data_IF_840346309483
#
_entry.id   IF_840346309483
#
_cell.length_a   1.000
_cell.length_b   1.000
_cell.length_c   1.000
_cell.angle_alpha   90.00
_cell.angle_beta   90.00
_cell.angle_gamma   90.00
#
_symmetry.space_group_name_H-M   'P 1'
#
loop_
_entity.id
_entity.type
_entity.pdbx_description
1 polymer ?
#
# COMPACT_ATOMS: atom_id res chain seq x y z
N UNK A 1 49.93 -31.73 8.43
CA UNK A 1 50.55 -30.69 9.19
C UNK A 1 49.01 -29.44 9.09
N UNK A 2 48.50 -29.20 10.12
CA UNK A 2 47.66 -28.46 10.96
C UNK A 2 47.97 -26.76 10.37
N UNK A 3 47.42 -26.03 9.86
CA UNK A 3 47.17 -24.75 10.32
C UNK A 3 46.31 -23.71 9.37
N UNK A 4 44.82 -23.49 9.46
CA UNK A 4 44.28 -22.47 9.23
C UNK A 4 44.71 -21.14 9.67
N UNK A 5 44.37 -19.91 8.86
CA UNK A 5 44.43 -18.38 9.43
C UNK A 5 42.57 -17.96 8.70
N UNK A 6 42.17 -18.13 9.67
CA UNK A 6 40.78 -17.68 9.56
C UNK A 6 41.58 -16.14 10.63
N UNK A 7 41.28 -15.14 10.15
CA UNK A 7 41.47 -13.81 10.82
C UNK A 7 39.89 -13.02 11.17
N UNK A 8 39.49 -13.84 12.02
CA UNK A 8 37.85 -12.73 12.46
C UNK A 8 37.79 -11.67 12.79
N UNK A 9 37.87 -10.27 12.01
CA UNK A 9 37.85 -9.08 12.66
C UNK A 9 36.20 -8.69 13.06
N UNK A 10 36.62 -8.90 14.33
CA UNK A 10 35.56 -9.02 15.81
C UNK A 10 35.05 -7.39 15.19
N UNK A 11 33.35 -7.70 14.72
CA UNK A 11 32.23 -6.44 14.71
C UNK A 11 31.49 -5.82 15.82
N UNK A 12 32.55 -5.08 16.64
CA UNK A 12 31.72 -4.71 17.99
C UNK A 12 30.61 -3.88 17.49
N UNK A 13 29.78 -4.09 17.90
CA UNK A 13 28.41 -3.57 17.97
C UNK A 13 27.66 -3.78 19.51
N UNK A 14 28.25 -2.95 20.64
CA UNK A 14 27.92 -2.47 21.49
C UNK A 14 27.39 -1.09 21.07
N UNK A 15 26.03 -0.55 20.94
CA UNK A 15 25.57 0.82 21.04
C UNK A 15 24.21 0.31 21.86
N UNK A 16 24.17 -0.14 23.30
CA UNK A 16 22.73 0.06 23.38
C UNK A 16 22.32 1.02 23.55
N UNK A 17 21.71 2.11 22.77
CA UNK A 17 20.80 3.16 23.24
C UNK A 17 19.48 2.27 23.06
N UNK A 18 18.64 2.77 24.05
CA UNK A 18 17.53 2.60 24.20
C UNK A 18 16.71 3.35 22.64
N UNK A 19 17.11 2.40 21.56
CA UNK A 19 15.92 3.15 20.34
C UNK A 19 14.70 2.60 20.80
N UNK A 20 13.98 3.80 21.09
CA UNK A 20 12.38 3.79 20.79
C UNK A 20 12.20 3.07 19.71
N UNK A 21 10.77 1.83 20.04
CA UNK A 21 10.60 1.15 18.66
C UNK A 21 10.25 2.23 17.93
N UNK A 22 10.39 2.03 16.31
CA UNK A 22 10.25 2.55 15.38
C UNK A 22 9.17 2.91 14.98
N UNK A 23 8.20 4.32 14.82
CA UNK A 23 6.78 4.25 14.54
C UNK A 23 6.11 3.34 13.80
N UNK A 24 7.08 2.96 12.94
CA UNK A 24 6.89 2.54 11.16
C UNK A 24 7.34 1.38 11.32
N UNK A 25 6.54 0.02 10.93
CA UNK A 25 7.46 -1.18 10.26
C UNK A 25 7.32 -1.85 9.27
N UNK A 26 8.36 -1.71 8.45
CA UNK A 26 8.70 -2.29 7.17
C UNK A 26 8.68 -3.37 7.30
N UNK A 27 7.53 -4.56 6.44
CA UNK A 27 7.52 -5.99 6.19
C UNK A 27 7.48 -6.17 4.50
N UNK A 28 8.63 -7.07 4.36
CA UNK A 28 8.74 -6.88 2.70
C UNK A 28 8.88 -8.73 2.62
N UNK A 29 7.86 -9.43 1.78
CA UNK A 29 8.00 -10.69 0.84
C UNK A 29 7.48 -10.98 -0.12
N UNK A 30 7.35 -11.91 -0.94
CA UNK A 30 7.33 -12.29 -2.37
C UNK A 30 6.41 -13.27 -2.81
N UNK A 31 5.21 -13.04 -3.55
CA UNK A 31 4.55 -14.75 -3.82
C UNK A 31 4.44 -14.85 -5.03
N UNK A 32 4.28 -15.94 -6.00
CA UNK A 32 3.72 -16.01 -6.92
C UNK A 32 2.38 -15.61 -7.39
N UNK A 33 2.08 -14.72 -8.29
CA UNK A 33 0.32 -14.74 -7.94
C UNK A 33 -0.04 -15.55 -9.47
N UNK A 34 -1.52 -15.82 -8.51
CA UNK A 34 -2.66 -16.93 -9.27
C UNK A 34 -2.99 -16.18 -10.62
N UNK A 35 -3.39 -14.97 -10.33
CA UNK A 35 -4.43 -13.46 -10.47
C UNK A 35 -3.53 -12.65 -11.52
N UNK A 36 -2.16 -12.81 -12.06
CA UNK A 36 -0.80 -12.15 -12.25
C UNK A 36 -0.13 -12.73 -12.90
N UNK A 37 0.67 -12.25 -14.12
CA UNK A 37 1.95 -13.00 -15.05
C UNK A 37 2.69 -13.17 -13.88
N UNK A 38 3.28 -13.07 -13.44
CA UNK A 38 4.16 -13.14 -12.44
C UNK A 38 4.33 -13.11 -11.04
N UNK A 39 5.69 -12.86 -10.27
CA UNK A 39 5.64 -12.84 -8.86
C UNK A 39 5.32 -11.44 -8.66
N UNK A 40 4.76 -11.46 -7.27
CA UNK A 40 4.58 -10.12 -6.84
C UNK A 40 5.55 -9.59 -5.33
N UNK A 41 6.50 -8.67 -5.48
CA UNK A 41 6.58 -8.68 -4.65
C UNK A 41 6.03 -7.53 -3.44
N UNK A 42 5.91 -7.77 -2.06
CA UNK A 42 5.34 -6.96 -1.50
C UNK A 42 6.56 -6.10 -0.38
N UNK A 43 5.94 -4.36 0.16
CA UNK A 43 6.56 -3.51 0.67
C UNK A 43 5.26 -3.58 1.51
N UNK A 44 5.47 -3.86 2.82
CA UNK A 44 4.11 -3.33 3.61
C UNK A 44 4.89 -2.31 4.59
N UNK A 45 4.66 -0.63 4.84
CA UNK A 45 4.83 -0.15 5.48
C UNK A 45 3.17 0.19 6.83
N UNK A 46 3.77 -0.10 8.11
CA UNK A 46 2.42 -0.28 8.88
C UNK A 46 3.40 0.04 10.50
N UNK A 47 1.63 1.02 10.73
CA UNK A 47 2.15 1.07 12.31
C UNK A 47 0.66 0.66 13.27
N UNK A 48 -0.22 -0.32 13.17
CA UNK A 48 -1.42 -0.94 13.33
C UNK A 48 -0.95 -0.90 14.40
N UNK A 49 -1.52 -0.56 15.97
CA UNK A 49 -1.83 -1.26 16.65
C UNK A 49 -2.73 -2.45 16.81
N UNK A 50 -2.41 -3.50 17.53
CA UNK A 50 -3.59 -4.75 17.43
C UNK A 50 -4.99 -4.41 18.02
N UNK A 51 -5.25 -3.24 18.82
CA UNK A 51 -6.12 -2.74 19.85
C UNK A 51 -7.26 -2.54 19.01
N UNK A 52 -6.53 -1.40 18.14
CA UNK A 52 -7.59 -0.47 17.41
C UNK A 52 -7.98 -0.83 15.98
N UNK A 53 -7.00 -1.72 15.33
CA UNK A 53 -7.09 -1.91 14.47
C UNK A 53 -6.59 -3.83 14.25
N UNK A 54 -8.24 -4.38 14.44
CA UNK A 54 -7.93 -5.86 14.19
C UNK A 54 -7.10 -6.33 13.08
N UNK A 55 -6.47 -7.53 13.48
CA UNK A 55 -5.20 -8.31 12.70
C UNK A 55 -5.71 -8.42 10.89
N UNK A 56 -7.01 -8.48 10.76
CA UNK A 56 -7.31 -8.94 9.91
C UNK A 56 -8.70 -7.88 9.23
N UNK A 57 -8.69 -6.34 9.62
CA UNK A 57 -9.08 -5.53 9.42
C UNK A 57 -10.05 -5.65 8.06
N UNK A 58 -8.54 -5.85 7.36
CA UNK A 58 -8.66 -5.68 5.86
C UNK A 58 -9.38 -6.72 4.83
N UNK A 59 -9.51 -8.06 5.83
CA UNK A 59 -10.07 -9.07 5.09
C UNK A 59 -11.33 -9.25 5.42
N UNK A 60 -11.98 -8.18 6.12
CA UNK A 60 -13.66 -7.86 6.67
C UNK A 60 -14.42 -7.92 5.81
N UNK A 61 -15.87 -7.68 5.90
CA UNK A 61 -16.61 -7.42 4.46
C UNK A 61 -16.61 -6.37 4.10
N UNK A 62 -16.22 -6.35 2.44
CA UNK A 62 -16.73 -5.09 1.71
C UNK A 62 -18.07 -4.54 2.01
N UNK A 63 -17.91 -2.85 2.43
CA UNK A 63 -19.16 -2.31 3.01
C UNK A 63 -20.01 -2.48 1.29
N UNK A 64 -21.14 -2.32 1.05
CA UNK A 64 -21.82 -2.48 0.16
C UNK A 64 -22.89 -1.39 0.51
N UNK A 65 -23.18 0.28 0.07
CA UNK A 65 -24.14 0.75 0.48
C UNK A 65 -24.91 0.95 -0.33
N UNK A 66 -26.15 0.89 0.75
CA UNK A 66 -27.78 0.06 0.70
C UNK A 66 -28.44 1.23 -0.18
N UNK A 67 -28.15 1.81 -0.54
CA UNK A 67 -28.66 3.14 -1.79
C UNK A 67 -29.53 4.32 -1.16
N UNK A 68 -29.27 4.31 0.38
CA UNK A 68 -29.61 5.11 1.10
C UNK A 68 -28.60 6.15 1.58
N UNK A 69 -28.87 7.49 1.14
CA UNK A 69 -28.05 8.30 1.50
C UNK A 69 -27.07 8.50 2.85
N UNK A 70 -26.37 8.56 3.29
CA UNK A 70 -25.57 8.28 4.57
C UNK A 70 -25.54 9.88 5.44
N UNK A 71 -26.30 10.18 6.44
CA UNK A 71 -26.43 11.52 6.98
C UNK A 71 -25.30 11.79 8.09
N UNK A 72 -24.60 10.71 8.23
CA UNK A 72 -23.40 10.77 9.23
C UNK A 72 -22.10 10.48 9.46
N UNK A 73 -21.39 10.62 9.70
CA UNK A 73 -20.03 10.23 9.28
C UNK A 73 -18.88 11.13 8.63
N UNK A 74 -18.19 10.53 8.01
CA UNK A 74 -16.76 11.43 7.35
C UNK A 74 -16.79 11.18 6.00
N UNK A 75 -15.97 11.92 5.14
CA UNK A 75 -15.61 12.06 4.26
C UNK A 75 -14.23 11.97 4.73
N UNK A 76 -13.30 10.84 4.09
CA UNK A 76 -12.14 11.14 4.04
C UNK A 76 -11.43 11.29 2.70
N UNK A 77 -10.32 12.37 2.66
CA UNK A 77 -10.20 13.00 1.21
C UNK A 77 -8.33 12.39 1.36
N UNK A 78 -8.23 11.82 0.17
CA UNK A 78 -6.67 11.02 0.14
C UNK A 78 -6.20 11.74 -1.47
N UNK A 79 -5.15 12.13 -0.91
CA UNK A 79 -4.63 12.75 -2.40
C UNK A 79 -3.01 12.23 -2.21
N UNK A 80 -2.73 11.41 -3.10
CA UNK A 80 -1.25 11.16 -3.95
C UNK A 80 -0.42 11.97 -4.57
N UNK A 81 0.75 11.65 -3.80
CA UNK A 81 1.83 12.48 -4.75
C UNK A 81 3.05 11.43 -5.11
N UNK A 82 2.72 11.03 -6.03
CA UNK A 82 3.44 10.04 -7.05
C UNK A 82 4.35 10.88 -8.30
N UNK A 83 3.71 11.73 -8.44
CA UNK A 83 4.12 12.91 -10.05
C UNK A 83 3.40 12.19 -11.07
N UNK A 84 2.75 11.19 -10.94
CA UNK A 84 2.25 10.67 -12.63
C UNK A 84 1.18 11.38 -13.01
N UNK A 85 1.06 11.93 -14.15
CA UNK A 85 0.28 12.58 -15.04
C UNK A 85 -1.36 12.06 -14.62
N UNK A 86 -1.57 10.50 -14.07
CA UNK A 86 -2.98 10.45 -14.19
C UNK A 86 -3.51 10.15 -13.04
N UNK A 87 -2.68 10.55 -11.79
CA UNK A 87 -3.36 10.59 -10.38
C UNK A 87 -2.76 11.50 -9.37
N UNK A 88 -0.94 12.57 -9.84
CA UNK A 88 -0.99 13.24 -9.07
C UNK A 88 -1.83 14.80 -8.83
N UNK A 89 -2.13 14.71 -7.36
CA UNK A 89 -3.10 15.84 -6.70
C UNK A 89 -4.40 15.35 -7.15
N UNK A 90 -5.26 14.47 -7.74
CA UNK A 90 -6.35 13.86 -7.48
C UNK A 90 -6.66 13.99 -6.22
N UNK A 91 -7.82 14.21 -6.01
CA UNK A 91 -8.35 14.44 -4.32
C UNK A 91 -9.24 13.61 -4.68
N UNK A 92 -9.08 12.43 -4.09
CA UNK A 92 -10.21 11.11 -3.71
C UNK A 92 -10.90 11.56 -2.83
N UNK A 93 -12.53 11.39 -3.09
CA UNK A 93 -12.86 11.69 -1.80
C UNK A 93 -14.09 9.89 -1.29
N UNK A 94 -14.00 9.73 -0.15
CA UNK A 94 -14.36 8.21 0.30
C UNK A 94 -15.32 8.79 1.56
N UNK A 95 -17.24 8.31 1.47
CA UNK A 95 -17.67 8.71 2.40
C UNK A 95 -17.63 7.35 3.48
N UNK A 96 -17.17 7.50 4.46
CA UNK A 96 -16.75 6.17 5.88
C UNK A 96 -18.29 6.67 6.88
N UNK A 97 -19.59 6.10 7.07
CA UNK A 97 -20.29 6.40 7.90
C UNK A 97 -19.92 6.30 9.28
N UNK A 98 -20.28 6.75 10.45
CA UNK A 98 -20.31 6.37 11.64
C UNK A 98 -20.68 5.12 12.41
N UNK A 99 -21.44 4.57 11.60
CA UNK A 99 -21.95 3.84 12.14
C UNK A 99 -21.77 2.07 11.71
N UNK A 100 -20.61 2.10 10.84
CA UNK A 100 -19.82 0.80 9.65
C UNK A 100 -19.59 -0.48 10.47
N UNK A 101 -19.48 -0.14 11.84
CA UNK A 101 -19.29 -1.80 12.36
C UNK A 101 -18.04 -2.30 11.98
N UNK A 102 -17.34 -3.14 11.67
CA UNK A 102 -16.42 -3.54 10.86
C UNK A 102 -16.14 -3.90 9.33
N UNK A 103 -17.32 -3.19 8.56
CA UNK A 103 -16.91 -4.00 7.30
C UNK A 103 -15.90 -2.15 6.82
N UNK A 104 -15.46 -2.69 5.69
CA UNK A 104 -14.39 -2.74 5.31
C UNK A 104 -14.72 -1.84 4.03
N UNK A 105 -14.35 -0.05 3.79
CA UNK A 105 -14.57 0.33 2.85
C UNK A 105 -14.08 0.43 1.65
N UNK A 106 -13.84 0.33 0.27
CA UNK A 106 -13.01 0.09 -0.55
C UNK A 106 -13.21 0.76 -1.52
N UNK A 107 -12.35 1.17 -2.50
CA UNK A 107 -12.02 2.37 -3.90
C UNK A 107 -10.80 1.71 -4.58
N UNK A 108 -11.57 1.55 -5.93
CA UNK A 108 -10.25 0.63 -6.64
C UNK A 108 -9.85 1.55 -7.67
N UNK A 109 -8.54 2.38 -7.68
CA UNK A 109 -8.14 3.31 -9.25
C UNK A 109 -7.43 2.33 -9.94
N UNK A 110 -7.20 1.03 -10.15
CA UNK A 110 -6.33 -0.15 -10.73
C UNK A 110 -6.38 0.18 -12.04
N UNK A 111 -5.76 -0.11 -13.05
CA UNK A 111 -6.03 0.14 -14.39
C UNK A 111 -4.82 -1.43 -15.03
N UNK A 112 -5.93 -2.15 -15.22
CA UNK A 112 -5.46 -3.67 -15.84
C UNK A 112 -4.31 -3.19 -17.23
N UNK A 113 -3.28 -3.72 -16.98
CA UNK A 113 -2.35 -3.58 -17.92
C UNK A 113 -1.66 -4.73 -18.90
N UNK A 114 -0.96 -4.45 -20.14
CA UNK A 114 -0.88 -5.56 -20.50
C UNK A 114 0.49 -5.59 -21.44
N UNK A 115 1.83 -5.94 -21.37
CA UNK A 115 2.76 -5.68 -22.51
C UNK A 115 3.04 -7.03 -22.79
N UNK A 116 3.88 -7.29 -23.92
CA UNK A 116 4.83 -8.00 -24.38
C UNK A 116 5.66 -8.51 -24.19
N UNK A 117 6.48 -9.72 -23.29
CA UNK A 117 7.67 -10.02 -23.01
C UNK A 117 8.06 -10.98 -23.85
N UNK A 118 9.04 -11.63 -24.31
CA UNK A 118 10.53 -12.50 -24.54
C UNK A 118 10.29 -12.12 -26.08
N UNK A 119 9.80 -11.37 -26.60
CA UNK A 119 9.71 -11.24 -28.08
C UNK A 119 11.09 -11.80 -28.96
N UNK A 120 10.85 -12.37 -29.71
CA UNK A 120 11.62 -13.32 -30.29
C UNK A 120 11.49 -12.78 -32.29
N UNK A 121 12.57 -12.54 -32.69
CA UNK A 121 12.60 -11.78 -33.95
C UNK A 121 12.78 -12.79 -35.12
N UNK A 122 12.05 -13.30 -35.58
CA UNK A 122 12.05 -14.15 -36.56
C UNK A 122 11.66 -13.66 -38.24
N UNK A 123 12.21 -12.53 -38.62
CA UNK A 123 12.27 -11.12 -39.63
C UNK A 123 10.30 -11.57 -40.14
N UNK A 124 9.33 -12.10 -39.84
CA UNK A 124 7.84 -11.76 -40.49
C UNK A 124 6.64 -11.34 -39.16
N UNK A 125 6.95 -11.61 -37.73
CA UNK A 125 6.17 -11.46 -36.97
C UNK A 125 6.85 -11.14 -35.93
N UNK A 126 6.66 -10.65 -34.55
CA UNK A 126 6.76 -10.39 -33.35
C UNK A 126 6.09 -11.30 -32.44
N UNK A 127 6.22 -12.25 -31.97
CA UNK A 127 5.16 -13.33 -31.26
C UNK A 127 5.78 -13.44 -29.54
N UNK A 128 5.75 -12.65 -28.84
CA UNK A 128 6.07 -12.85 -27.08
C UNK A 128 5.34 -13.24 -26.53
N UNK A 129 5.28 -13.41 -25.08
CA UNK A 129 4.74 -13.65 -24.22
C UNK A 129 4.17 -12.46 -23.18
N UNK A 130 2.71 -12.65 -23.10
CA UNK A 130 2.04 -11.70 -22.58
C UNK A 130 2.10 -11.56 -20.88
N UNK A 131 2.19 -10.70 -20.40
CA UNK A 131 2.45 -9.62 -18.92
C UNK A 131 1.52 -9.25 -18.88
N UNK A 132 0.73 -9.80 -17.65
CA UNK A 132 -0.75 -8.79 -17.54
C UNK A 132 -0.28 -8.75 -16.28
N UNK A 133 -0.73 -6.84 -15.36
CA UNK A 133 -0.82 -6.91 -14.16
C UNK A 133 -1.54 -5.79 -13.90
N UNK A 134 -2.35 -5.19 -12.88
CA UNK A 134 -2.96 -3.99 -12.41
C UNK A 134 -2.38 -3.25 -12.23
N UNK A 135 -2.44 -1.95 -12.62
CA UNK A 135 -1.30 -0.45 -12.13
C UNK A 135 -2.80 0.42 -11.94
N UNK A 136 -1.92 0.89 -10.29
CA UNK A 136 -2.64 2.13 -9.79
C UNK A 136 -2.86 1.91 -8.02
N UNK A 137 -3.91 2.10 -7.81
CA UNK A 137 -4.57 2.39 -6.45
C UNK A 137 -5.00 2.20 -5.88
N UNK A 138 -5.35 0.75 -4.58
CA UNK A 138 -6.40 0.54 -4.11
C UNK A 138 -6.46 1.10 -2.89
N UNK A 139 -7.61 1.16 -2.37
CA UNK A 139 -7.95 2.18 -1.02
C UNK A 139 -8.80 1.38 -0.39
N UNK A 140 -8.33 1.40 1.22
CA UNK A 140 -9.58 0.78 2.13
C UNK A 140 -9.40 1.55 3.35
N UNK A 141 -10.58 1.56 4.02
CA UNK A 141 -10.82 2.37 5.33
C UNK A 141 -12.07 1.35 5.65
N UNK A 142 -11.57 1.30 7.21
CA UNK A 142 -12.52 0.91 8.59
C UNK A 142 -12.44 1.22 9.96
N UNK A 143 -13.25 0.70 10.34
CA UNK A 143 -13.37 1.15 12.28
C UNK A 143 -13.18 2.01 12.61
N UNK A 144 -13.91 3.76 11.94
CA UNK A 144 -14.08 5.07 12.66
C UNK A 144 -14.41 4.52 14.14
N UNK A 145 -13.38 5.24 14.73
CA UNK A 145 -13.75 5.33 16.74
C UNK A 145 -13.78 7.18 16.90
N UNK A 146 -14.36 7.95 17.17
CA UNK A 146 -13.95 9.01 18.19
C UNK A 146 -13.25 8.53 19.90
N UNK A 147 -12.11 9.44 19.71
CA UNK A 147 -11.32 9.84 20.73
C UNK A 147 -11.59 10.61 21.38
N UNK A 148 -12.23 11.26 22.31
CA UNK A 148 -12.39 12.85 22.33
C UNK A 148 -12.43 13.83 21.48
N UNK A 149 -11.60 14.52 20.85
CA UNK A 149 -11.56 15.38 20.00
C UNK A 149 -11.26 15.31 18.70
N UNK A 150 -10.69 13.89 18.54
CA UNK A 150 -10.10 13.15 17.29
C UNK A 150 -10.92 11.97 16.56
N UNK A 151 -10.63 11.90 15.91
CA UNK A 151 -11.09 10.88 14.28
C UNK A 151 -9.91 9.84 14.73
N UNK A 152 -10.18 8.59 14.44
CA UNK A 152 -9.19 7.83 14.34
C UNK A 152 -10.05 6.58 13.00
N UNK A 153 -9.50 5.68 12.39
CA UNK A 153 -9.66 5.04 11.17
C UNK A 153 -8.61 3.76 10.85
N UNK A 154 -8.60 2.89 10.26
CA UNK A 154 -7.88 2.05 9.98
C UNK A 154 -7.58 2.51 8.66
N UNK A 155 -6.31 2.69 7.99
CA UNK A 155 -6.41 3.06 6.70
C UNK A 155 -4.93 1.97 5.88
N UNK A 156 -5.67 1.59 4.66
CA UNK A 156 -5.01 1.05 3.95
C UNK A 156 -4.72 1.31 2.90
N UNK A 157 -3.52 1.71 1.83
CA UNK A 157 -3.32 1.66 0.73
C UNK A 157 -2.38 1.27 -0.15
N UNK A 158 -2.80 0.24 -1.14
CA UNK A 158 -2.19 -0.45 -1.66
C UNK A 158 -2.17 0.27 -3.19
N UNK A 159 -0.76 0.43 -3.63
CA UNK A 159 -0.20 0.61 -5.08
C UNK A 159 0.84 -0.71 -5.73
N UNK A 160 0.07 -0.70 -6.80
CA UNK A 160 0.87 -1.96 -7.69
C UNK A 160 1.08 -1.06 -8.90
N UNK A 161 2.48 -1.50 -9.47
CA UNK A 161 3.04 -1.15 -10.43
C UNK A 161 4.26 -2.06 -10.61
N UNK A 162 4.99 -1.84 -12.15
CA UNK A 162 5.84 -2.24 -12.76
C UNK A 162 7.10 -1.37 -12.90
N UNK A 163 8.63 -0.68 -12.06
CA UNK A 163 9.25 -0.17 -12.40
C UNK A 163 9.47 -0.49 -13.69
N UNK A 164 9.96 1.01 -14.83
CA UNK A 164 9.77 1.28 -16.03
C UNK A 164 11.23 0.57 -16.55
N UNK A 165 12.37 0.17 -15.53
CA UNK A 165 13.94 -0.86 -15.73
C UNK A 165 13.30 -2.24 -16.17
N UNK A 166 12.16 -2.41 -15.58
CA UNK A 166 11.87 -4.20 -15.19
C UNK A 166 10.75 -4.21 -16.41
N UNK A 167 9.80 -3.11 -16.94
CA UNK A 167 9.56 -3.51 -18.26
C UNK A 167 10.11 -4.17 -19.67
N UNK A 168 11.32 -3.93 -19.47
CA UNK A 168 12.44 -4.58 -20.42
C UNK A 168 13.19 -5.88 -20.16
N UNK A 169 12.87 -6.60 -19.07
CA UNK A 169 13.14 -8.05 -18.71
C UNK A 169 12.32 -8.76 -19.15
N UNK A 170 13.32 -10.22 -19.22
CA UNK A 170 12.12 -11.09 -19.87
C UNK A 170 11.03 -11.24 -18.26
N UNK A 171 11.29 -11.68 -17.39
CA UNK A 171 10.87 -11.60 -16.14
C UNK A 171 10.45 -10.33 -15.24
N UNK A 172 9.56 -9.45 -15.43
CA UNK A 172 9.50 -8.24 -14.79
C UNK A 172 9.11 -8.58 -13.70
N UNK A 173 8.95 -7.87 -12.48
CA UNK A 173 8.47 -8.09 -11.02
C UNK A 173 7.34 -7.14 -10.73
N UNK A 174 6.09 -7.58 -10.31
CA UNK A 174 5.02 -6.96 -10.00
C UNK A 174 5.60 -6.30 -8.69
N UNK A 175 5.57 -5.02 -8.06
CA UNK A 175 5.95 -3.89 -6.96
C UNK A 175 4.24 -4.22 -6.55
N UNK A 176 4.29 -4.40 -5.28
CA UNK A 176 3.08 -3.90 -4.09
C UNK A 176 3.40 -3.17 -2.62
N UNK A 177 3.46 -2.12 -3.24
CA UNK A 177 3.53 -1.37 -1.97
C UNK A 177 2.30 -0.92 -1.42
N UNK A 178 2.57 -1.32 0.29
CA UNK A 178 0.98 -0.90 1.01
C UNK A 178 1.65 -0.13 1.95
N UNK A 179 0.42 0.67 2.30
CA UNK A 179 0.93 1.60 3.56
C UNK A 179 -0.65 0.83 4.44
N UNK A 180 -0.79 0.57 5.56
CA UNK A 180 -1.60 -0.19 6.59
C UNK A 180 -0.82 0.55 8.09
N UNK A 181 -2.18 2.02 8.09
CA UNK A 181 -1.37 2.54 9.08
C UNK A 181 -3.09 3.09 9.52
N UNK A 182 -2.86 3.18 11.48
CA UNK A 182 -4.13 3.84 11.97
C UNK A 182 -3.79 5.63 11.88
N UNK A 183 -4.77 5.77 10.96
CA UNK A 183 -4.75 7.21 10.85
C UNK A 183 -5.46 7.96 12.58
N UNK A 184 -5.37 8.67 13.04
CA UNK A 184 -5.60 9.48 14.45
C UNK A 184 -5.35 11.34 14.41
N UNK A 185 -6.33 11.94 14.13
CA UNK A 185 -6.20 13.56 14.33
C UNK A 185 -7.61 14.16 14.30
N UNK A 186 -7.59 15.78 14.43
CA UNK A 186 -8.98 16.17 14.55
C UNK A 186 -9.32 16.32 13.24
N UNK A 187 -10.61 16.35 13.38
CA UNK A 187 -11.52 16.75 11.78
C UNK A 187 -10.72 18.21 11.05
N UNK A 188 -10.59 17.66 9.91
CA UNK A 188 -10.23 18.78 9.02
C UNK A 188 -8.54 18.88 9.03
N UNK A 189 -7.51 18.07 9.83
CA UNK A 189 -6.34 18.29 9.38
C UNK A 189 -5.78 16.87 8.86
N UNK A 190 -4.85 17.44 8.32
CA UNK A 190 -4.16 16.68 7.14
C UNK A 190 -3.02 16.25 7.71
N UNK A 191 -2.93 14.88 7.25
CA UNK A 191 -1.48 13.77 7.53
C UNK A 191 -0.98 13.32 6.46
N UNK A 192 0.60 13.55 6.60
CA UNK A 192 1.26 13.24 5.09
C UNK A 192 1.94 11.62 5.44
N UNK A 193 1.82 10.31 4.65
CA UNK A 193 2.30 9.36 5.07
C UNK A 193 3.04 9.11 3.68
N UNK A 194 4.20 8.33 3.91
CA UNK A 194 5.00 8.13 2.89
C UNK A 194 5.37 6.36 3.06
N UNK A 195 5.51 5.67 1.63
CA UNK A 195 5.45 4.54 1.68
C UNK A 195 6.30 4.16 0.02
N UNK A 196 6.21 2.64 -0.15
CA UNK A 196 7.18 2.00 -0.84
C UNK A 196 8.47 1.97 -0.75
N UNK A 197 9.28 1.13 -1.34
CA UNK A 197 10.66 0.79 -1.09
C UNK A 197 11.08 1.27 -2.84
N UNK A 198 10.69 0.87 -3.62
CA UNK A 198 11.89 1.45 -4.97
C UNK A 198 11.10 2.83 -5.57
N UNK A 199 9.49 2.95 -5.74
CA UNK A 199 9.75 4.13 -6.02
C UNK A 199 8.75 4.71 -4.97
N UNK A 200 9.29 5.72 -3.96
CA UNK A 200 8.42 5.73 -2.66
C UNK A 200 7.35 7.41 -3.17
N UNK A 201 6.28 7.05 -2.52
CA UNK A 201 5.49 8.32 -2.82
C UNK A 201 5.02 8.95 -1.04
N UNK A 202 4.20 9.83 -0.79
CA UNK A 202 3.58 10.32 -0.27
C UNK A 202 1.79 10.47 -0.23
N UNK A 203 1.01 10.06 0.87
CA UNK A 203 -0.31 10.42 0.37
C UNK A 203 -0.42 11.49 1.61
N UNK A 204 -1.18 12.52 1.19
CA UNK A 204 -1.90 13.47 1.73
C UNK A 204 -3.90 12.50 1.99
N UNK A 205 -4.06 12.97 3.77
CA UNK A 205 -5.11 12.25 4.40
C UNK A 205 -5.86 13.22 5.05
N UNK A 206 -7.06 13.44 4.86
CA UNK A 206 -7.75 14.39 6.00
C UNK A 206 -9.36 13.82 5.73
N UNK A 207 -9.34 13.72 7.03
CA UNK A 207 -11.37 13.55 7.48
C UNK A 207 -11.60 14.75 7.89
N UNK A 208 -13.06 15.18 7.12
CA UNK A 208 -13.86 15.60 7.03
C UNK A 208 -15.15 15.26 7.64
N UNK A 209 -16.01 16.06 8.70
CA UNK A 209 -17.35 15.83 8.87
C UNK A 209 -18.61 15.88 7.34
N UNK A 210 -19.76 14.55 7.40
CA UNK A 210 -20.34 15.02 6.27
C UNK A 210 -21.53 16.04 6.80
#
# INVERSE_FOLDING_TARGET
MLKSLFSITALCLAISGCASKPEFQQITYQYDSKEHSGTVAVTETTNVPDEQCTDRWRDERTYQPNGVQQITGFRIEIQFLDHSPDTYGNLIKVELPSNHGRDVLVRDFQKDKTLMVDVDKNGLVKQGDLFYFPEGYFVRAAQPQFNDENLSFCLGVDRTYVPAAELKTPNPLIHLDRLNVRFNGKPGVEKTFTFGSVQPISVNVRAVPL
#
